data_IF_505014112618
#
_entry.id   IF_505014112618
#
_cell.length_a   1.000
_cell.length_b   1.000
_cell.length_c   1.000
_cell.angle_alpha   90.00
_cell.angle_beta   90.00
_cell.angle_gamma   90.00
#
_symmetry.space_group_name_H-M   'P 1'
#
loop_
_entity.id
_entity.type
_entity.pdbx_description
1 polymer ?
#
# COMPACT_ATOMS: atom_id res chain seq x y z
N UNK A 1 33.12 -42.51 -18.26
CA UNK A 1 32.25 -41.79 -18.06
C UNK A 1 31.55 -41.76 -17.09
N UNK A 2 31.55 -40.91 -16.30
CA UNK A 2 31.18 -40.28 -15.02
C UNK A 2 30.09 -39.99 -15.17
N UNK A 3 28.94 -39.60 -14.43
CA UNK A 3 27.71 -39.26 -14.43
C UNK A 3 27.51 -38.07 -14.10
N UNK A 4 26.80 -36.81 -14.92
CA UNK A 4 26.84 -35.66 -14.43
C UNK A 4 26.32 -35.19 -13.10
N UNK A 5 26.80 -35.08 -11.63
CA UNK A 5 26.59 -34.15 -10.85
C UNK A 5 25.46 -33.30 -10.87
N UNK A 6 24.13 -33.74 -11.06
CA UNK A 6 22.79 -32.96 -10.35
C UNK A 6 23.32 -32.39 -9.06
N UNK A 7 24.21 -31.35 -9.13
CA UNK A 7 23.72 -30.56 -7.92
C UNK A 7 22.47 -29.58 -7.90
N UNK A 8 21.75 -30.30 -7.18
CA UNK A 8 20.53 -30.12 -6.83
C UNK A 8 20.99 -28.32 -6.10
N UNK A 9 20.96 -27.36 -7.03
CA UNK A 9 20.47 -26.06 -6.61
C UNK A 9 19.76 -25.94 -5.63
N UNK A 10 20.12 -26.02 -4.39
CA UNK A 10 19.21 -25.55 -3.13
C UNK A 10 19.41 -24.32 -2.85
N UNK A 11 18.37 -23.55 -3.63
CA UNK A 11 18.30 -22.00 -3.37
C UNK A 11 17.49 -21.76 -2.09
N UNK A 12 18.05 -21.34 -1.79
CA UNK A 12 17.35 -21.55 0.13
C UNK A 12 15.97 -20.72 -0.15
N UNK A 13 15.06 -21.07 0.04
CA UNK A 13 13.80 -20.73 0.18
C UNK A 13 13.55 -19.00 1.02
N UNK A 14 13.74 -18.40 0.49
CA UNK A 14 14.15 -16.77 0.65
C UNK A 14 12.57 -16.84 1.66
N UNK A 15 12.38 -16.58 2.74
CA UNK A 15 11.50 -16.27 3.92
C UNK A 15 10.28 -15.75 2.80
N UNK A 16 8.80 -15.55 3.07
CA UNK A 16 7.63 -15.39 2.28
C UNK A 16 7.72 -13.53 2.91
N UNK A 17 8.40 -13.21 3.72
CA UNK A 17 8.53 -11.61 4.42
C UNK A 17 9.21 -11.15 3.25
N UNK A 18 10.11 -11.80 2.54
CA UNK A 18 11.30 -10.48 1.52
C UNK A 18 10.72 -10.72 -0.35
N UNK A 19 9.59 -10.00 -0.16
CA UNK A 19 9.36 -9.27 -1.92
C UNK A 19 9.00 -7.95 -1.81
N UNK A 20 10.65 -7.49 -2.04
CA UNK A 20 10.79 -6.21 -2.17
C UNK A 20 9.57 -5.34 -3.28
N UNK A 21 9.00 -6.21 -3.99
CA UNK A 21 7.77 -5.85 -4.35
C UNK A 21 6.23 -4.81 -3.20
N UNK A 22 6.52 -6.18 -2.45
CA UNK A 22 5.18 -5.93 -1.64
C UNK A 22 6.17 -5.02 -0.73
N UNK A 23 7.05 -4.75 -0.29
CA UNK A 23 7.71 -3.70 0.78
C UNK A 23 7.53 -2.35 -0.22
N UNK A 24 7.53 -2.26 -1.30
CA UNK A 24 7.50 -1.21 -2.61
C UNK A 24 6.15 -0.46 -2.11
N UNK A 25 4.92 -1.59 -2.32
CA UNK A 25 3.85 -1.44 -2.55
C UNK A 25 2.74 -0.74 -1.07
N UNK A 26 3.10 -1.89 0.00
CA UNK A 26 3.17 -1.16 1.65
C UNK A 26 3.66 0.32 2.13
N UNK A 27 4.99 0.90 1.14
CA UNK A 27 5.50 1.91 1.83
C UNK A 27 4.50 2.86 0.44
N UNK A 28 3.85 2.64 -0.72
CA UNK A 28 3.10 3.64 -1.68
C UNK A 28 1.74 3.79 -0.49
N UNK A 29 1.24 2.65 -0.33
CA UNK A 29 0.17 2.99 0.78
C UNK A 29 0.21 3.50 1.79
N UNK A 30 0.91 3.32 2.63
CA UNK A 30 1.50 3.86 3.70
C UNK A 30 1.58 5.57 3.69
N UNK A 31 1.94 5.90 2.41
CA UNK A 31 2.09 7.63 1.71
C UNK A 31 0.78 8.33 1.51
N UNK A 32 0.12 7.30 0.50
CA UNK A 32 -1.19 7.76 -0.02
C UNK A 32 -2.19 8.10 1.55
N UNK A 33 -1.87 7.03 2.36
CA UNK A 33 -2.92 7.23 3.84
C UNK A 33 -2.32 8.49 4.68
N UNK A 34 -1.15 8.52 4.86
CA UNK A 34 -0.42 9.55 5.03
C UNK A 34 -0.83 11.05 4.71
N UNK A 35 -1.00 11.27 3.31
CA UNK A 35 -1.76 11.98 2.60
C UNK A 35 -2.96 12.65 2.93
N UNK A 36 -4.19 11.71 2.89
CA UNK A 36 -5.23 11.17 2.89
C UNK A 36 -5.40 11.85 4.59
N UNK A 37 -5.16 11.43 5.55
CA UNK A 37 -5.25 11.87 6.83
C UNK A 37 -4.75 13.29 7.07
N UNK A 38 -3.33 13.59 6.26
CA UNK A 38 -3.02 15.25 6.63
C UNK A 38 -3.88 15.82 5.89
N UNK A 39 -4.38 15.39 4.70
CA UNK A 39 -5.56 16.30 4.57
C UNK A 39 -6.96 16.67 5.13
N UNK A 40 -7.09 15.68 6.09
CA UNK A 40 -8.27 15.67 6.74
C UNK A 40 -8.21 16.39 7.93
N UNK A 41 -6.78 16.34 8.61
CA UNK A 41 -5.92 17.30 9.77
C UNK A 41 -6.18 18.60 9.57
N UNK A 42 -6.17 19.17 7.96
CA UNK A 42 -5.76 20.33 7.26
C UNK A 42 -4.78 20.64 7.37
N UNK A 43 -3.47 19.62 7.45
CA UNK A 43 -2.48 20.01 7.59
C UNK A 43 -2.00 20.61 6.04
N UNK A 44 -1.52 22.04 6.28
CA UNK A 44 -1.29 22.32 4.84
C UNK A 44 0.56 21.89 3.94
N UNK A 45 0.30 21.88 3.45
CA UNK A 45 1.63 21.08 2.44
C UNK A 45 1.51 21.74 1.12
N UNK A 46 1.85 23.04 0.71
CA UNK A 46 1.39 23.76 -0.42
C UNK A 46 2.04 23.18 -1.77
N UNK A 47 2.86 22.60 -1.47
CA UNK A 47 3.77 21.81 -2.77
C UNK A 47 2.47 20.54 -3.17
N UNK A 48 1.89 19.87 -2.20
CA UNK A 48 1.36 18.51 -2.70
C UNK A 48 -0.17 18.65 -2.52
N UNK A 49 -1.01 19.75 -1.59
CA UNK A 49 -1.93 19.77 -1.74
C UNK A 49 -3.26 19.51 -2.45
N UNK A 50 -3.06 18.96 -3.83
CA UNK A 50 -3.93 18.24 -4.55
C UNK A 50 -3.89 16.92 -4.53
N UNK A 51 -2.68 16.30 -4.79
CA UNK A 51 -2.27 15.00 -4.51
C UNK A 51 -2.76 14.77 -3.04
N UNK A 52 -3.11 15.12 -2.02
CA UNK A 52 -3.84 15.26 -0.22
C UNK A 52 -4.92 14.87 -1.11
N UNK A 53 -5.48 16.26 -1.36
CA UNK A 53 -6.97 16.05 -1.39
C UNK A 53 -7.79 15.16 -2.43
N UNK A 54 -6.97 14.54 -3.41
CA UNK A 54 -6.97 13.51 -4.52
C UNK A 54 -6.71 12.43 -3.73
N UNK A 55 -5.77 11.92 -2.89
CA UNK A 55 -5.72 11.05 -1.80
C UNK A 55 -7.00 10.82 -1.10
N UNK A 56 -7.21 11.64 -0.36
CA UNK A 56 -8.35 11.64 0.48
C UNK A 56 -9.88 11.34 -0.20
N UNK A 57 -10.00 12.01 -1.18
CA UNK A 57 -11.28 11.82 -1.74
C UNK A 57 -11.46 10.19 -2.67
N UNK A 58 -10.06 9.52 -2.89
CA UNK A 58 -10.05 8.09 -3.46
C UNK A 58 -10.14 7.23 -2.32
N UNK A 59 -9.54 7.42 -1.10
CA UNK A 59 -9.47 6.77 -0.11
C UNK A 59 -10.75 6.35 0.64
N UNK A 60 -11.35 7.54 0.91
CA UNK A 60 -13.32 7.98 1.27
C UNK A 60 -13.99 7.15 0.36
N UNK A 61 -13.47 7.04 -0.68
CA UNK A 61 -14.64 6.08 -1.89
C UNK A 61 -14.30 4.84 -2.35
N UNK A 62 -13.30 4.68 -1.60
CA UNK A 62 -12.67 2.80 -2.08
C UNK A 62 -12.33 3.35 -3.89
N UNK A 63 -11.59 4.10 -4.17
CA UNK A 63 -11.37 4.60 -5.36
C UNK A 63 -10.24 3.73 -6.14
N UNK A 64 -10.32 4.15 -7.49
CA UNK A 64 -9.24 3.36 -8.29
C UNK A 64 -8.13 2.92 -7.69
N UNK A 65 -7.14 4.29 -7.18
CA UNK A 65 -6.17 4.34 -6.82
C UNK A 65 -6.20 3.41 -5.26
N UNK A 66 -7.06 3.80 -4.24
CA UNK A 66 -6.72 2.87 -3.70
C UNK A 66 -7.18 1.27 -3.74
N UNK A 67 -8.04 0.62 -4.62
CA UNK A 67 -8.54 -0.61 -5.26
C UNK A 67 -7.33 -1.17 -5.51
N UNK A 68 -6.49 -0.48 -6.02
CA UNK A 68 -4.98 -1.03 -7.01
C UNK A 68 -4.00 -0.86 -6.03
N UNK A 69 -3.85 0.14 -5.03
CA UNK A 69 -3.23 -0.62 -3.87
C UNK A 69 -3.35 -1.47 -3.14
N UNK A 70 -4.25 -1.76 -2.38
CA UNK A 70 -4.93 -2.75 -1.73
C UNK A 70 -4.76 -4.13 -2.88
N UNK A 71 -5.01 -4.32 -3.73
CA UNK A 71 -4.54 -5.29 -4.43
C UNK A 71 -3.23 -5.73 -4.79
N UNK A 72 -2.07 -4.63 -4.80
CA UNK A 72 -0.73 -4.89 -4.94
C UNK A 72 -0.57 -5.51 -3.45
N UNK A 73 -1.27 -4.73 -2.25
CA UNK A 73 -0.79 -5.34 -1.16
C UNK A 73 -1.64 -6.35 -0.22
N UNK A 74 -2.99 -7.11 -0.90
CA UNK A 74 -3.28 -7.45 -0.53
C UNK A 74 -4.26 -7.65 0.68
N UNK A 75 -5.20 -6.28 0.63
CA UNK A 75 -5.90 -5.52 1.36
C UNK A 75 -7.27 -5.29 1.01
N UNK A 76 -8.48 -5.54 1.40
CA UNK A 76 -9.31 -5.10 1.05
C UNK A 76 -9.84 -3.15 1.27
N UNK A 77 -10.27 -2.82 -0.12
CA UNK A 77 -9.96 -1.95 -0.56
C UNK A 77 -11.38 -1.18 0.37
N UNK A 78 -12.66 -2.01 0.56
CA UNK A 78 -14.04 -1.27 0.89
C UNK A 78 -13.98 -1.34 2.50
N UNK A 79 -12.94 -2.18 3.25
CA UNK A 79 -12.60 -2.71 4.58
C UNK A 79 -11.62 -1.21 4.64
N UNK A 80 -10.75 -1.31 4.20
CA UNK A 80 -9.96 0.09 4.74
C UNK A 80 -10.58 1.21 4.16
N UNK A 81 -11.89 1.96 2.87
CA UNK A 81 -12.27 2.89 2.63
C UNK A 81 -13.41 3.12 4.33
N UNK A 82 -13.81 2.01 4.82
CA UNK A 82 -14.94 2.39 6.14
C UNK A 82 -14.07 2.37 7.20
N UNK A 83 -12.85 1.91 7.27
CA UNK A 83 -11.87 1.90 8.50
C UNK A 83 -11.42 3.05 8.50
N UNK A 84 -11.12 3.94 7.45
CA UNK A 84 -10.47 5.57 6.72
C UNK A 84 -12.05 6.42 7.63
N UNK A 85 -13.04 6.06 6.92
CA UNK A 85 -14.46 6.70 7.21
C UNK A 85 -14.70 7.18 8.81
N UNK A 86 -14.81 5.90 9.89
CA UNK A 86 -14.64 6.02 10.81
C UNK A 86 -13.75 6.82 11.32
N UNK A 87 -12.25 6.59 11.36
CA UNK A 87 -11.14 7.05 11.82
C UNK A 87 -11.68 8.52 11.62
N UNK A 88 -11.71 9.04 10.19
CA UNK A 88 -12.23 10.95 10.35
C UNK A 88 -13.41 10.96 11.03
N UNK A 89 -14.13 10.11 11.29
CA UNK A 89 -15.11 10.62 12.55
C UNK A 89 -15.08 11.01 14.16
N UNK A 90 -13.87 10.21 14.63
CA UNK A 90 -13.14 10.29 15.35
C UNK A 90 -12.34 11.02 15.90
N UNK A 91 -11.46 12.01 14.41
CA UNK A 91 -10.37 13.09 14.39
C UNK A 91 -10.92 14.05 14.62
#
# INVERSE_FOLDING_TARGET
MTEPDLELIEQPLQPPDEMPERQLWGAALRLFLDDAMSHHKGIKRKAIAAEMEQAYQDLRHAGPQTRRLCAMTGHDADILAEAFRRWCDMA
#
